data_IF_742665809442
#
_entry.id   IF_742665809442
#
_cell.length_a   1.000
_cell.length_b   1.000
_cell.length_c   1.000
_cell.angle_alpha   90.00
_cell.angle_beta   90.00
_cell.angle_gamma   90.00
#
_symmetry.space_group_name_H-M   'P 1'
#
loop_
_entity.id
_entity.type
_entity.pdbx_description
1 polymer ?
#
# COMPACT_ATOMS: atom_id res chain seq x y z
N UNK A 1 -1.81 -5.80 5.77
CA UNK A 1 -2.68 -4.69 5.06
C UNK A 1 -2.83 -2.94 6.13
N UNK A 2 -2.16 -2.99 6.91
CA UNK A 2 -2.15 -1.63 8.04
C UNK A 2 -0.48 -1.39 8.21
N UNK A 3 -0.53 -2.82 8.80
CA UNK A 3 1.33 -2.72 9.26
C UNK A 3 2.26 -3.13 8.30
N UNK A 4 2.08 -3.87 7.25
CA UNK A 4 2.97 -3.47 5.79
C UNK A 4 3.26 -2.34 5.31
N UNK A 5 1.88 -1.72 5.40
CA UNK A 5 2.45 0.13 4.89
C UNK A 5 3.73 0.32 6.08
N UNK A 6 3.16 0.25 7.07
CA UNK A 6 4.22 1.44 8.23
C UNK A 6 5.54 0.76 8.49
N UNK A 7 5.85 -0.69 7.85
CA UNK A 7 7.34 -1.75 8.42
C UNK A 7 8.04 -1.15 7.04
N UNK A 8 7.28 -1.06 5.67
CA UNK A 8 8.27 -0.40 4.08
C UNK A 8 8.31 1.08 4.58
N UNK A 9 7.25 1.45 4.97
CA UNK A 9 7.62 3.43 5.13
C UNK A 9 8.42 3.52 5.90
N UNK A 10 8.96 2.51 7.06
CA UNK A 10 10.40 3.01 8.01
C UNK A 10 11.46 2.77 7.36
N UNK A 11 11.55 1.66 6.55
CA UNK A 11 12.47 1.15 5.90
C UNK A 11 12.84 2.29 4.78
N UNK A 12 11.86 2.79 4.50
CA UNK A 12 11.83 4.21 3.53
C UNK A 12 12.17 5.70 3.71
N UNK A 13 11.87 6.07 5.25
CA UNK A 13 11.69 6.56 6.08
C UNK A 13 13.58 6.89 6.47
N UNK A 14 14.05 5.37 6.61
CA UNK A 14 15.55 5.65 6.60
C UNK A 14 16.17 6.54 5.42
N UNK A 15 15.70 5.84 4.06
CA UNK A 15 16.27 6.30 3.04
C UNK A 15 15.96 8.00 2.61
N UNK A 16 15.49 8.65 3.35
CA UNK A 16 15.49 10.27 3.24
C UNK A 16 16.51 11.15 3.26
N UNK A 17 18.03 10.68 3.74
CA UNK A 17 18.88 10.84 4.23
C UNK A 17 20.22 11.18 2.97
N UNK A 18 19.74 10.68 1.86
CA UNK A 18 20.56 11.47 0.73
C UNK A 18 20.02 12.63 0.03
N UNK A 19 20.34 14.02 0.39
CA UNK A 19 19.81 14.73 -0.33
C UNK A 19 20.33 14.82 -1.88
N UNK A 20 19.28 14.76 -2.57
CA UNK A 20 19.21 14.58 -4.44
C UNK A 20 20.71 15.03 -4.85
N UNK A 21 20.90 15.79 -4.80
CA UNK A 21 22.50 16.74 -5.32
C UNK A 21 23.65 15.56 -4.81
N UNK A 22 23.49 14.78 -3.89
CA UNK A 22 24.47 14.05 -3.61
C UNK A 22 23.89 12.29 -4.72
N UNK A 23 23.14 12.21 -5.04
CA UNK A 23 22.43 11.20 -5.74
C UNK A 23 22.62 10.91 -7.48
N UNK A 24 22.92 12.15 -8.36
CA UNK A 24 23.24 11.53 -9.79
C UNK A 24 24.69 11.12 -9.99
N UNK A 25 26.06 11.79 -9.67
CA UNK A 25 26.76 11.40 -9.56
C UNK A 25 27.29 9.81 -9.24
N UNK A 26 26.15 9.31 -8.13
CA UNK A 26 25.90 8.18 -7.56
C UNK A 26 25.13 7.11 -8.51
N UNK A 27 24.75 7.00 -8.96
CA UNK A 27 23.67 6.32 -9.82
C UNK A 27 24.72 5.53 -10.43
N UNK A 28 25.67 5.79 -11.58
CA UNK A 28 26.78 4.72 -12.00
C UNK A 28 27.23 3.73 -11.03
N UNK A 29 27.32 4.06 -9.78
CA UNK A 29 27.89 2.90 -8.71
C UNK A 29 26.81 2.16 -8.40
N UNK A 30 25.14 2.05 -9.06
CA UNK A 30 24.35 1.72 -8.16
C UNK A 30 24.00 0.78 -9.59
N UNK A 31 24.32 0.78 -10.57
CA UNK A 31 24.40 -0.39 -11.61
C UNK A 31 25.16 -1.50 -11.30
N UNK A 32 25.83 -1.48 -11.25
CA UNK A 32 26.81 -2.86 -11.01
C UNK A 32 25.95 -3.56 -9.88
N UNK A 33 24.78 -3.41 -8.98
CA UNK A 33 24.26 -4.36 -8.32
C UNK A 33 24.95 -4.89 -6.95
N UNK A 34 25.70 -4.67 -6.97
CA UNK A 34 26.83 -4.79 -5.79
C UNK A 34 26.40 -4.38 -4.49
N UNK A 35 25.34 -4.82 -3.75
CA UNK A 35 24.83 -3.80 -2.82
C UNK A 35 25.90 -3.98 -1.52
N UNK A 36 26.32 -4.89 -1.17
CA UNK A 36 27.90 -5.04 -0.32
C UNK A 36 28.26 -3.80 -0.20
N UNK A 37 29.28 -3.85 -2.03
CA UNK A 37 30.01 -2.41 -2.37
C UNK A 37 29.88 -1.56 -2.61
N UNK A 38 28.39 -1.21 -1.79
CA UNK A 38 27.82 -0.04 -2.31
C UNK A 38 27.84 0.63 -1.12
N UNK A 39 26.99 -0.17 -0.10
CA UNK A 39 26.65 0.14 1.41
C UNK A 39 28.39 0.24 1.82
N UNK A 40 29.43 -0.36 1.75
CA UNK A 40 30.58 0.27 2.47
C UNK A 40 30.98 1.44 1.84
N UNK A 41 30.47 2.50 0.28
CA UNK A 41 30.49 3.76 0.71
C UNK A 41 29.54 4.44 1.13
N UNK A 42 28.61 3.83 2.15
CA UNK A 42 27.60 5.00 2.50
C UNK A 42 27.72 3.78 3.96
N UNK A 43 28.65 5.06 4.83
CA UNK A 43 28.58 4.51 6.65
C UNK A 43 27.06 4.64 7.04
N UNK A 44 26.00 5.41 6.40
CA UNK A 44 24.95 5.25 7.01
C UNK A 44 24.05 4.55 6.66
N UNK A 45 24.13 3.77 5.96
CA UNK A 45 23.07 2.97 4.45
C UNK A 45 23.80 1.45 4.54
N UNK A 46 22.90 0.62 5.05
CA UNK A 46 23.22 -0.98 4.65
C UNK A 46 22.95 -1.62 3.21
N UNK A 47 23.34 -2.59 3.03
CA UNK A 47 23.26 -3.31 1.47
C UNK A 47 21.59 -2.93 1.19
N UNK A 48 20.72 -3.69 2.17
CA UNK A 48 19.17 -3.78 2.02
C UNK A 48 18.90 -2.61 2.06
N UNK A 49 19.22 -1.32 2.31
CA UNK A 49 18.85 0.32 2.26
C UNK A 49 19.07 0.49 1.35
N UNK A 50 20.62 0.02 0.50
CA UNK A 50 20.62 0.82 -0.94
C UNK A 50 20.20 0.00 -1.84
N UNK A 51 19.59 -0.80 -2.00
CA UNK A 51 18.83 -2.18 -2.90
C UNK A 51 17.29 -1.51 -2.72
N UNK A 52 16.64 -1.27 -1.44
CA UNK A 52 14.92 -0.60 -1.43
C UNK A 52 15.66 0.89 -2.12
N UNK A 53 16.29 1.44 -1.83
CA UNK A 53 16.64 3.03 -2.58
C UNK A 53 16.76 3.02 -4.02
N UNK A 54 17.44 1.74 -4.65
CA UNK A 54 17.87 2.09 -6.40
C UNK A 54 16.54 1.26 -6.58
N UNK A 55 15.25 0.03 -6.19
CA UNK A 55 14.31 -0.40 -6.57
C UNK A 55 12.70 0.81 -6.21
N UNK A 56 13.16 1.46 -5.58
CA UNK A 56 12.25 2.82 -5.07
C UNK A 56 11.99 3.82 -5.67
N UNK A 57 13.40 4.62 -5.84
CA UNK A 57 13.24 5.87 -5.99
C UNK A 57 14.91 5.98 -6.97
N UNK A 58 16.40 5.29 -7.31
CA UNK A 58 17.05 5.69 -8.43
C UNK A 58 16.94 5.11 -9.40
N UNK A 59 17.20 3.95 -9.31
CA UNK A 59 16.66 3.32 -10.75
C UNK A 59 15.94 4.16 -12.28
N UNK A 60 16.53 4.46 -12.86
CA UNK A 60 16.55 5.61 -14.13
C UNK A 60 15.24 4.68 -14.94
N UNK A 61 14.81 3.41 -14.86
CA UNK A 61 13.64 2.80 -15.24
C UNK A 61 12.61 2.98 -14.58
N UNK A 62 12.42 3.69 -13.37
CA UNK A 62 10.82 4.51 -12.39
C UNK A 62 10.63 5.10 -13.25
N UNK A 63 9.18 4.95 -12.90
CA UNK A 63 8.48 6.17 -13.57
C UNK A 63 7.92 7.22 -12.12
N UNK A 64 8.54 8.45 -12.52
CA UNK A 64 8.20 9.33 -11.61
C UNK A 64 7.31 9.94 -12.10
N UNK A 65 6.21 10.30 -13.27
CA UNK A 65 5.70 11.11 -13.88
C UNK A 65 4.06 10.91 -13.07
N UNK A 66 3.34 12.37 -13.32
CA UNK A 66 2.30 12.37 -12.36
C UNK A 66 1.18 10.72 -12.35
N UNK A 67 0.44 10.38 -11.69
CA UNK A 67 -0.48 9.03 -11.63
C UNK A 67 -1.61 9.43 -12.49
N UNK A 68 -1.93 8.93 -13.98
CA UNK A 68 -3.48 9.04 -14.81
C UNK A 68 -4.70 8.42 -14.25
N UNK A 69 -5.47 8.83 -14.67
CA UNK A 69 -6.72 8.35 -14.18
C UNK A 69 -7.06 6.81 -14.60
N UNK A 70 -6.48 6.31 -15.64
CA UNK A 70 -6.21 5.32 -16.32
C UNK A 70 -5.77 4.44 -15.54
N UNK A 71 -4.34 4.88 -15.08
CA UNK A 71 -3.38 4.27 -14.14
C UNK A 71 -3.91 4.00 -12.89
N UNK A 72 -4.69 4.58 -12.47
CA UNK A 72 -4.92 4.41 -10.62
C UNK A 72 -6.53 3.63 -10.90
N UNK A 73 -7.28 3.27 -11.88
CA UNK A 73 -7.91 2.63 -12.29
C UNK A 73 -7.83 1.02 -12.11
N UNK A 74 -6.26 0.99 -13.20
CA UNK A 74 -5.87 -0.47 -13.66
C UNK A 74 -5.72 -0.81 -11.95
N UNK A 75 -4.70 0.17 -11.20
CA UNK A 75 -4.15 -0.29 -10.11
C UNK A 75 -4.98 -0.39 -9.02
N UNK A 76 -6.35 -0.48 -9.25
CA UNK A 76 -7.22 -0.46 -8.15
C UNK A 76 -7.71 -1.75 -8.34
N UNK A 77 -8.52 -2.65 -9.98
CA UNK A 77 -8.54 -3.34 -9.96
C UNK A 77 -7.50 -4.48 -9.56
N UNK A 78 -6.26 -4.26 -9.90
CA UNK A 78 -5.26 -5.44 -9.86
C UNK A 78 -4.50 -5.46 -8.41
N UNK A 79 -5.30 -4.35 -7.61
CA UNK A 79 -4.88 -4.19 -5.91
C UNK A 79 -6.23 -5.63 -5.66
N UNK A 80 -7.33 -5.07 -5.89
CA UNK A 80 -8.49 -6.50 -5.49
C UNK A 80 -8.08 -7.41 -5.97
N UNK A 81 -8.04 -7.54 -7.48
CA UNK A 81 -7.72 -9.23 -8.17
C UNK A 81 -6.42 -10.24 -7.39
N UNK A 82 -5.54 -9.34 -6.50
CA UNK A 82 -4.53 -9.82 -5.84
C UNK A 82 -4.22 -9.47 -4.00
N UNK A 83 -5.73 -9.34 -4.19
CA UNK A 83 -6.12 -9.12 -2.91
C UNK A 83 -5.28 -8.15 -1.56
N UNK A 84 -4.62 -7.03 -2.10
CA UNK A 84 -3.37 -6.00 -1.45
C UNK A 84 -2.16 -6.95 -0.85
N UNK A 85 -1.76 -7.87 -1.76
CA UNK A 85 -0.63 -8.32 -0.66
C UNK A 85 0.66 -8.84 -1.42
N UNK A 86 0.54 -8.56 -2.78
CA UNK A 86 1.64 -8.87 -3.54
C UNK A 86 2.18 -6.99 -4.69
N UNK A 87 2.48 -6.65 -4.08
CA UNK A 87 2.86 -4.95 -4.91
C UNK A 87 3.91 -5.27 -5.61
N UNK A 88 4.89 -6.17 -5.84
CA UNK A 88 5.26 -6.43 -6.59
C UNK A 88 5.08 -6.88 -8.03
N UNK A 89 3.99 -8.22 -7.50
CA UNK A 89 3.27 -8.51 -8.60
C UNK A 89 2.60 -7.41 -9.12
N UNK A 90 1.72 -7.01 -8.39
CA UNK A 90 0.95 -5.59 -8.94
C UNK A 90 1.57 -4.78 -9.60
N UNK A 91 2.88 -4.20 -9.62
CA UNK A 91 3.47 -3.12 -9.71
C UNK A 91 4.00 -3.77 -12.03
N UNK A 92 4.21 -5.13 -11.63
CA UNK A 92 4.71 -5.52 -12.86
C UNK A 92 3.38 -5.92 -13.90
N UNK A 93 2.48 -6.11 -13.21
CA UNK A 93 1.17 -6.13 -13.92
C UNK A 93 0.53 -4.97 -14.83
N UNK A 94 0.54 -4.05 -13.38
CA UNK A 94 0.70 -2.45 -13.89
C UNK A 94 1.11 -2.38 -15.54
N UNK A 95 2.42 -2.56 -15.65
CA UNK A 95 3.24 -2.45 -16.70
C UNK A 95 3.64 -0.89 -16.83
N UNK A 96 3.61 0.26 -15.99
CA UNK A 96 3.82 1.50 -16.11
C UNK A 96 4.78 1.91 -15.64
N UNK A 97 6.31 0.84 -15.22
CA UNK A 97 7.73 1.29 -15.04
C UNK A 97 7.65 1.87 -13.43
N UNK A 98 6.18 1.22 -12.68
CA UNK A 98 6.43 2.43 -11.19
C UNK A 98 6.91 1.04 -10.23
N UNK A 99 7.25 1.81 -9.24
CA UNK A 99 7.99 0.93 -8.14
C UNK A 99 6.86 0.44 -7.36
N UNK A 100 7.20 -0.99 -6.65
CA UNK A 100 5.82 -1.53 -5.81
C UNK A 100 5.93 -0.59 -4.64
N UNK A 101 6.57 -0.05 -4.26
CA UNK A 101 6.07 1.08 -3.01
C UNK A 101 5.13 2.22 -3.78
N UNK A 102 5.63 2.55 -4.82
CA UNK A 102 4.91 3.61 -5.34
C UNK A 102 3.27 3.19 -5.43
N UNK A 103 2.97 1.89 -6.03
CA UNK A 103 1.92 1.39 -6.52
C UNK A 103 1.31 1.87 -5.05
N UNK A 104 1.46 0.72 -3.64
CA UNK A 104 1.28 0.45 -2.50
C UNK A 104 1.15 1.90 -2.36
N UNK A 105 1.69 2.64 -1.96
CA UNK A 105 1.33 4.07 -1.16
C UNK A 105 0.40 5.18 -2.30
N UNK A 106 0.07 4.67 -3.25
CA UNK A 106 -1.01 5.53 -3.82
C UNK A 106 -1.85 4.93 -3.85
N UNK A 107 -2.31 3.54 -3.73
CA UNK A 107 -3.30 3.05 -3.13
C UNK A 107 -3.90 3.38 -2.17
N UNK A 108 -3.21 2.89 -0.76
CA UNK A 108 -3.24 3.15 0.33
C UNK A 108 -3.39 4.56 0.80
N UNK A 109 -2.97 5.55 0.29
CA UNK A 109 -3.57 6.93 0.94
C UNK A 109 -3.69 7.67 -0.13
N UNK A 110 -4.27 7.27 -1.40
CA UNK A 110 -4.47 8.27 -2.52
C UNK A 110 -6.33 7.81 -2.53
N UNK A 111 -6.13 6.30 -3.04
CA UNK A 111 -7.40 5.22 -3.87
C UNK A 111 -8.16 4.87 -2.74
N UNK A 112 -7.62 4.36 -1.80
CA UNK A 112 -8.94 3.03 -0.23
C UNK A 112 -9.15 4.44 0.17
N UNK A 113 -8.78 5.70 0.28
CA UNK A 113 -9.88 6.73 1.32
C UNK A 113 -11.13 7.27 0.43
N UNK A 114 -10.98 7.07 -1.02
CA UNK A 114 -12.12 7.52 -2.27
C UNK A 114 -12.80 6.10 -2.69
N UNK A 115 -12.61 4.87 -2.02
CA UNK A 115 -13.10 4.09 -2.19
C UNK A 115 -13.73 3.09 -1.24
N UNK A 116 -13.42 3.50 0.15
CA UNK A 116 -14.09 3.25 1.14
C UNK A 116 -15.13 4.43 0.83
N UNK A 117 -16.50 3.62 0.59
CA UNK A 117 -17.81 4.89 0.58
C UNK A 117 -17.94 5.77 2.34
N UNK A 118 -18.40 6.63 2.06
CA UNK A 118 -18.54 7.60 3.62
C UNK A 118 -19.74 6.36 3.81
N UNK A 119 -19.24 6.14 5.35
CA UNK A 119 -20.27 5.85 6.21
C UNK A 119 -21.91 6.85 5.81
N UNK A 120 -22.52 6.03 5.51
CA UNK A 120 -23.89 6.08 5.06
C UNK A 120 -24.95 6.22 6.12
N UNK A 121 -25.91 6.80 6.55
CA UNK A 121 -27.27 6.51 7.64
C UNK A 121 -27.55 4.95 7.22
N UNK A 122 -27.88 4.78 6.19
CA UNK A 122 -28.22 3.19 5.77
C UNK A 122 -27.00 1.68 5.65
N UNK A 123 -26.01 2.34 6.36
CA UNK A 123 -24.84 1.43 6.51
C UNK A 123 -25.01 1.41 7.90
N UNK A 124 -25.57 2.95 8.98
CA UNK A 124 -25.39 3.06 9.99
C UNK A 124 -26.33 2.09 10.82
N UNK A 125 -27.45 2.24 10.10
CA UNK A 125 -29.27 1.65 10.40
C UNK A 125 -29.01 0.01 10.53
N UNK A 126 -27.55 -0.16 9.19
CA UNK A 126 -27.81 -1.60 9.09
C UNK A 126 -26.76 -2.28 10.49
N UNK A 127 -26.27 -1.48 10.82
CA UNK A 127 -25.06 -1.60 11.75
C UNK A 127 -25.82 -1.96 13.35
N UNK A 128 -26.50 -0.69 13.48
CA UNK A 128 -27.57 -0.85 14.58
C UNK A 128 -28.43 -2.27 14.67
N UNK A 129 -28.91 -2.03 13.15
CA UNK A 129 -30.13 -3.60 13.20
C UNK A 129 -29.16 -4.75 13.49
N UNK A 130 -28.50 -4.86 13.19
CA UNK A 130 -27.36 -6.29 13.32
C UNK A 130 -26.43 -6.19 14.60
N UNK A 131 -26.52 -5.39 15.41
CA UNK A 131 -26.24 -5.10 16.82
C UNK A 131 -27.26 -5.59 17.80
N UNK A 132 -28.75 -5.19 17.29
CA UNK A 132 -29.72 -5.65 18.03
C UNK A 132 -30.22 -6.84 17.95
N UNK A 133 -29.81 -7.45 16.72
CA UNK A 133 -30.46 -8.78 16.21
C UNK A 133 -29.52 -10.24 17.09
N UNK A 134 -28.01 -9.67 16.48
CA UNK A 134 -27.14 -10.65 17.33
C UNK A 134 -26.34 -10.40 18.62
N UNK A 135 -26.57 -8.97 19.09
CA UNK A 135 -26.11 -8.84 20.27
C UNK A 135 -27.22 -9.00 21.67
N UNK A 136 -28.53 -8.81 21.80
CA UNK A 136 -29.50 -8.60 22.35
C UNK A 136 -29.30 -8.01 24.07
N UNK A 137 -28.80 -8.77 24.69
CA UNK A 137 -28.51 -8.29 25.96
C UNK A 137 -26.84 -8.49 26.43
N UNK A 138 -26.03 -8.56 25.48
CA UNK A 138 -24.71 -8.61 25.55
C UNK A 138 -23.98 -7.50 25.86
N UNK A 139 -23.09 -7.67 26.90
CA UNK A 139 -22.24 -6.48 26.88
C UNK A 139 -21.04 -6.44 25.60
N UNK A 140 -20.93 -5.06 25.25
CA UNK A 140 -20.19 -4.54 24.58
C UNK A 140 -18.49 -6.10 24.07
N UNK A 141 -18.30 -6.33 25.04
CA UNK A 141 -16.96 -7.26 25.03
C UNK A 141 -17.45 -8.44 24.72
N UNK A 142 -18.61 -8.96 25.11
CA UNK A 142 -18.96 -10.52 24.62
C UNK A 142 -19.65 -10.26 22.80
N UNK A 143 -19.84 -9.32 22.26
CA UNK A 143 -20.36 -9.35 20.89
C UNK A 143 -19.56 -10.07 20.07
N UNK A 144 -20.11 -10.98 19.30
CA UNK A 144 -19.57 -11.55 18.20
C UNK A 144 -19.66 -10.13 17.10
N UNK A 145 -18.41 -10.14 16.89
CA UNK A 145 -18.35 -8.94 15.85
C UNK A 145 -18.18 -9.20 14.90
N UNK A 146 -17.46 -10.30 14.36
CA UNK A 146 -17.26 -11.55 13.11
C UNK A 146 -18.39 -11.42 12.28
N UNK A 147 -19.18 -11.72 13.25
CA UNK A 147 -20.69 -12.26 13.38
C UNK A 147 -21.90 -10.57 12.76
N UNK A 148 -21.79 -10.04 13.28
CA UNK A 148 -21.94 -8.77 12.60
C UNK A 148 -21.58 -8.08 11.91
N UNK A 149 -20.29 -7.79 11.43
CA UNK A 149 -19.32 -7.95 9.93
C UNK A 149 -20.20 -8.75 8.61
N UNK A 150 -19.93 -10.12 9.15
CA UNK A 150 -20.73 -10.70 8.29
C UNK A 150 -22.54 -10.43 7.45
N UNK A 151 -23.47 -10.02 8.70
CA UNK A 151 -24.64 -9.59 8.19
C UNK A 151 -24.90 -8.23 8.01
N UNK A 152 -23.73 -7.45 8.07
CA UNK A 152 -23.67 -5.74 7.50
C UNK A 152 -23.05 -5.83 6.32
N UNK A 153 -22.27 -7.01 6.15
CA UNK A 153 -21.76 -7.16 4.34
C UNK A 153 -22.79 -7.67 3.53
N UNK A 154 -23.63 -8.79 3.93
CA UNK A 154 -24.43 -9.36 3.73
C UNK A 154 -25.72 -8.76 2.44
N UNK A 155 -25.72 -7.42 3.11
CA UNK A 155 -26.59 -7.09 2.23
C UNK A 155 -26.01 -5.42 0.75
N UNK A 156 -25.09 -5.61 1.44
CA UNK A 156 -24.30 -4.53 0.58
C UNK A 156 -23.43 -5.31 -0.82
N UNK A 157 -24.69 -5.04 -1.98
CA UNK A 157 -24.41 -5.49 -3.08
C UNK A 157 -22.94 -4.59 -3.75
N UNK A 158 -22.07 -3.91 -3.08
CA UNK A 158 -20.83 -2.88 -3.15
C UNK A 158 -19.71 -4.01 -2.72
N UNK A 159 -20.13 -5.35 -1.97
CA UNK A 159 -18.97 -6.13 -1.44
C UNK A 159 -19.33 -7.27 -1.74
N UNK A 160 -20.38 -7.64 -2.67
CA UNK A 160 -20.80 -8.86 -2.78
C UNK A 160 -19.93 -9.50 -3.91
N UNK A 161 -19.20 -10.55 -3.71
CA UNK A 161 -18.10 -10.80 -4.96
C UNK A 161 -18.29 -10.84 -6.26
#
# INVERSE_FOLDING_TARGET
CFQEVTVWEQANKSTKVISDEALEGRIALFQSEDWDAIAHKFPKLTAVECQLLWMNNLSPRINKHSWSAQEEERLIHLAKYYEEHDWPKIAEALGTGRAPFACLKKYSRGLLPLLVSEWTEEADIRLKQAVEQLGGLKSPGELDWDAISELVTKGNAKYDK
#
